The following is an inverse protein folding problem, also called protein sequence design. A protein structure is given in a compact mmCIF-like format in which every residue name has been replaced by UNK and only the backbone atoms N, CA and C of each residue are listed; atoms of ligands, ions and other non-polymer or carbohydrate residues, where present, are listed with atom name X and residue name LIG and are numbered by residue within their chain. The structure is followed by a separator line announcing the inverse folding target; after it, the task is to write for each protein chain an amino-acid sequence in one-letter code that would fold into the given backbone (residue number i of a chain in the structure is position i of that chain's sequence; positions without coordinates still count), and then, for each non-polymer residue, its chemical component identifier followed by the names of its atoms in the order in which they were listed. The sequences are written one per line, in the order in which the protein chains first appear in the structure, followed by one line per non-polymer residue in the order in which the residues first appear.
data_IF_870455003176
#
_entry.id   IF_870455003176
#
_cell.length_a   1.000
_cell.length_b   1.000
_cell.length_c   1.000
_cell.angle_alpha   90.00
_cell.angle_beta   90.00
_cell.angle_gamma   90.00
#
_symmetry.space_group_name_H-M   'P 1'
#
loop_
_entity.id
_entity.type
_entity.pdbx_description
1 polymer ?
#
# COMPACT_ATOMS: atom_id res chain seq x y z
N UNK A 1 -17.80 8.84 9.20
CA UNK A 1 -17.17 8.95 10.93
C UNK A 1 -15.76 8.38 10.79
N UNK A 2 -14.71 7.89 9.88
CA UNK A 2 -13.58 7.80 10.12
C UNK A 2 -12.99 8.85 9.71
N UNK A 3 -13.33 9.73 9.32
CA UNK A 3 -12.71 10.96 8.87
C UNK A 3 -11.99 11.94 9.86
N UNK A 4 -12.70 11.71 11.10
CA UNK A 4 -12.29 12.41 12.40
C UNK A 4 -11.14 11.70 12.70
N UNK A 5 -11.20 10.59 13.12
CA UNK A 5 -9.97 9.41 13.37
C UNK A 5 -8.78 9.63 12.78
N UNK A 6 -8.91 9.82 11.34
CA UNK A 6 -7.63 10.09 10.68
C UNK A 6 -7.31 11.45 10.64
N UNK A 7 -7.80 12.28 11.28
CA UNK A 7 -7.51 13.89 11.75
C UNK A 7 -6.81 14.16 12.84
N UNK A 8 -6.73 12.78 13.70
CA UNK A 8 -5.97 12.97 14.80
C UNK A 8 -4.37 13.22 14.91
N UNK A 9 -3.80 13.89 16.03
CA UNK A 9 -2.85 14.00 15.98
C UNK A 9 -1.47 12.87 16.21
N UNK A 10 -2.55 12.22 16.64
CA UNK A 10 -1.42 11.11 17.42
C UNK A 10 -1.50 10.11 15.92
N UNK A 11 0.16 9.92 15.30
CA UNK A 11 -0.38 9.01 14.73
C UNK A 11 -0.23 7.64 14.41
N UNK A 12 -0.19 6.70 15.96
CA UNK A 12 -0.79 5.50 16.55
C UNK A 12 -2.26 5.78 16.41
N UNK A 13 -2.96 6.78 17.06
CA UNK A 13 -4.36 6.56 16.73
C UNK A 13 -4.76 6.66 15.35
N UNK A 14 -4.06 7.11 14.35
CA UNK A 14 -4.73 7.26 12.80
C UNK A 14 -4.12 5.61 12.00
N UNK A 15 -2.51 5.07 12.89
CA UNK A 15 -2.65 3.50 12.32
C UNK A 15 -3.89 2.25 12.86
N UNK A 16 -4.20 2.37 14.02
CA UNK A 16 -5.27 2.02 14.48
C UNK A 16 -6.34 2.04 13.92
N UNK A 17 -6.78 2.87 13.44
CA UNK A 17 -7.80 3.59 12.51
C UNK A 17 -7.44 2.84 10.90
N UNK A 18 -6.89 2.65 10.36
CA UNK A 18 -6.55 2.03 8.71
C UNK A 18 -6.17 0.45 9.24
N UNK A 19 -5.91 -0.18 10.25
CA UNK A 19 -6.05 -1.30 10.98
C UNK A 19 -7.11 -2.25 10.66
N UNK A 20 -8.06 -1.05 11.47
CA UNK A 20 -9.58 -1.40 12.11
C UNK A 20 -10.69 -1.41 10.25
N UNK A 21 -10.04 -0.28 9.18
CA UNK A 21 -10.76 0.07 8.43
C UNK A 21 -10.46 -1.00 7.26
N UNK A 22 -9.52 -1.88 7.14
CA UNK A 22 -8.88 -2.78 6.86
C UNK A 22 -10.12 -4.25 6.69
N UNK A 23 -10.45 -4.73 7.95
CA UNK A 23 -11.37 -5.37 8.39
C UNK A 23 -12.89 -5.08 7.87
N UNK A 24 -13.30 -4.07 7.59
CA UNK A 24 -14.62 -2.65 7.53
C UNK A 24 -14.97 -3.33 6.08
N UNK A 25 -16.19 -3.72 6.10
CA UNK A 25 -16.84 -3.66 4.76
C UNK A 25 -17.72 -1.92 4.01
N UNK A 26 -17.84 -1.53 3.04
CA UNK A 26 -18.05 -0.14 2.32
C UNK A 26 -17.28 0.19 1.72
N UNK A 27 -17.95 1.40 0.74
CA UNK A 27 -17.89 2.15 -0.11
C UNK A 27 -16.23 3.07 0.30
N UNK A 28 -17.00 3.29 1.27
CA UNK A 28 -16.19 4.89 2.09
C UNK A 28 -15.08 4.17 2.64
N UNK A 29 -14.88 2.63 2.90
CA UNK A 29 -13.52 2.37 3.28
C UNK A 29 -12.12 2.55 2.32
N UNK A 30 -12.82 2.34 1.34
CA UNK A 30 -11.53 2.73 0.04
C UNK A 30 -10.85 4.12 0.06
N UNK A 31 -12.23 5.28 0.49
CA UNK A 31 -11.95 6.45 0.01
C UNK A 31 -10.84 6.80 1.66
N UNK A 32 -11.54 6.08 2.55
CA UNK A 32 -10.59 6.65 3.74
C UNK A 32 -8.63 6.09 4.01
N UNK A 33 -8.68 4.79 3.20
CA UNK A 33 -7.54 4.03 2.96
C UNK A 33 -6.65 4.85 2.22
N UNK A 34 -7.21 5.54 0.95
CA UNK A 34 -6.67 6.37 -0.05
C UNK A 34 -6.13 7.64 0.72
N UNK A 35 -6.81 8.29 1.84
CA UNK A 35 -6.34 9.42 2.30
C UNK A 35 -5.54 9.29 3.26
N UNK A 36 -5.12 8.13 3.94
CA UNK A 36 -4.05 7.66 5.02
C UNK A 36 -2.78 6.85 4.03
N UNK A 37 -2.83 6.93 2.49
CA UNK A 37 -1.64 6.17 1.83
C UNK A 37 -1.35 7.93 1.67
N UNK A 38 -1.88 9.16 1.98
CA UNK A 38 -1.27 10.43 1.56
C UNK A 38 -0.92 10.96 2.84
N UNK A 39 -0.85 9.97 4.39
CA UNK A 39 -0.12 10.63 5.84
C UNK A 39 0.55 11.15 6.14
N UNK A 40 1.14 11.98 7.02
CA UNK A 40 2.47 12.50 7.07
C UNK A 40 3.46 11.27 7.75
N UNK A 41 2.94 10.31 8.24
CA UNK A 41 3.46 9.46 9.14
C UNK A 41 3.23 8.13 8.15
N UNK A 42 4.75 7.27 8.10
CA UNK A 42 5.36 6.59 7.38
C UNK A 42 5.04 5.11 7.72
N UNK A 43 4.22 5.29 9.08
CA UNK A 43 3.82 3.52 9.34
C UNK A 43 2.02 3.85 8.86
N UNK A 44 1.36 4.84 9.29
CA UNK A 44 -0.16 5.27 8.70
C UNK A 44 0.06 4.81 6.97
N UNK A 45 1.25 4.70 6.47
CA UNK A 45 1.04 5.13 5.19
C UNK A 45 1.30 4.13 4.06
N UNK A 46 2.22 2.92 5.00
CA UNK A 46 2.46 1.47 5.18
C UNK A 46 1.27 0.63 5.51
N UNK A 47 0.51 0.93 6.57
CA UNK A 47 -0.90 0.02 7.11
C UNK A 47 -1.43 0.08 5.65
N UNK A 48 -2.48 1.52 5.46
CA UNK A 48 -2.76 2.23 4.36
C UNK A 48 -2.32 1.31 2.79
N UNK A 49 -1.24 1.21 2.50
CA UNK A 49 -1.14 0.40 1.07
C UNK A 49 -1.38 -1.23 1.10
N UNK A 50 -0.90 -1.68 2.81
CA UNK A 50 -1.32 -2.98 3.18
C UNK A 50 -2.60 -3.45 3.10
N UNK A 51 -3.09 -2.71 3.35
CA UNK A 51 -4.74 -2.43 3.91
C UNK A 51 -5.57 -2.35 2.70
N UNK A 52 -4.87 -2.06 1.34
CA UNK A 52 -5.44 -1.63 0.06
C UNK A 52 -4.80 -3.22 -0.55
N UNK A 53 -3.81 -3.67 -0.48
CA UNK A 53 -3.20 -4.75 -0.93
C UNK A 53 -4.35 -5.88 -0.52
N UNK A 54 -4.27 -6.06 0.48
CA UNK A 54 -5.30 -7.38 1.24
C UNK A 54 -6.66 -7.40 0.55
N UNK A 55 -7.08 -6.32 0.83
CA UNK A 55 -8.72 -6.15 0.24
C UNK A 55 -8.90 -6.24 -1.51
N UNK A 56 -7.73 -6.29 -2.19
CA UNK A 56 -7.13 -6.44 -3.30
C UNK A 56 -8.10 -5.15 -4.25
N UNK A 57 -7.82 -3.95 -4.12
CA UNK A 57 -8.65 -3.14 -4.38
C UNK A 57 -8.26 -2.10 -5.01
N UNK A 58 -8.74 -2.84 -6.97
CA UNK A 58 -7.99 -2.49 -7.65
C UNK A 58 -7.77 -0.70 -8.43
N UNK A 59 -8.87 -0.30 -7.65
CA UNK A 59 -9.21 1.48 -7.98
C UNK A 59 -8.17 1.59 -6.86
N UNK A 60 -7.01 1.09 -6.17
CA UNK A 60 -6.23 1.73 -5.46
C UNK A 60 -4.69 1.50 -6.74
N UNK A 61 -4.98 1.22 -7.90
CA UNK A 61 -3.38 0.57 -8.33
C UNK A 61 -2.31 1.34 -8.77
N UNK A 62 -3.03 2.60 -9.73
CA UNK A 62 -2.08 4.21 -9.39
C UNK A 62 -1.93 4.85 -8.18
N UNK A 63 -2.82 5.00 -7.33
CA UNK A 63 -2.22 5.69 -5.74
C UNK A 63 -1.07 4.52 -5.38
N UNK A 64 -1.06 3.61 -5.22
CA UNK A 64 -0.13 2.40 -4.73
C UNK A 64 1.48 2.39 -5.82
N UNK A 65 1.64 2.57 -7.06
CA UNK A 65 2.70 3.01 -8.09
C UNK A 65 3.07 3.96 -7.24
N UNK A 66 2.50 5.07 -6.98
CA UNK A 66 3.31 6.16 -6.23
C UNK A 66 3.63 6.44 -4.95
N UNK A 67 3.07 5.37 -4.74
CA UNK A 67 3.81 4.57 -2.95
C UNK A 67 5.07 4.06 -3.75
N UNK A 68 5.20 3.68 -4.49
CA UNK A 68 6.69 3.05 -4.93
C UNK A 68 7.45 3.46 -4.59
N UNK A 69 7.40 5.26 -4.84
CA UNK A 69 8.50 6.07 -4.31
C UNK A 69 8.57 6.83 -3.76
N UNK A 70 7.28 6.54 -2.36
CA UNK A 70 8.00 7.02 -1.03
C UNK A 70 9.31 6.94 -0.17
N UNK A 71 9.26 7.73 0.54
CA UNK A 71 11.03 8.27 1.56
C UNK A 71 10.88 7.41 2.28
N UNK A 72 9.78 6.39 2.66
CA UNK A 72 10.12 5.54 3.55
C UNK A 72 10.12 3.96 3.22
N UNK A 73 10.98 3.16 3.41
CA UNK A 73 11.10 2.17 2.78
C UNK A 73 10.17 0.97 2.86
N UNK A 74 9.55 0.94 4.60
CA UNK A 74 8.51 0.20 4.39
C UNK A 74 7.00 0.53 3.73
N UNK A 75 6.48 1.55 3.42
CA UNK A 75 5.71 2.09 2.41
C UNK A 75 5.92 1.46 0.84
N UNK A 76 7.33 1.63 0.53
CA UNK A 76 7.97 0.89 -0.70
C UNK A 76 7.54 -0.31 -0.34
N UNK A 77 8.14 -1.09 0.51
CA UNK A 77 7.67 -2.61 0.97
C UNK A 77 6.38 -2.80 0.67
N UNK A 78 5.52 -2.22 1.44
CA UNK A 78 3.54 -2.41 1.38
C UNK A 78 3.33 -1.90 0.38
N UNK A 79 3.80 -1.00 -0.72
CA UNK A 79 3.09 -0.51 -1.93
C UNK A 79 3.60 -1.91 -2.68
N UNK A 80 4.63 -2.40 -2.94
CA UNK A 80 5.23 -3.24 -4.08
C UNK A 80 4.42 -4.86 -4.27
N UNK A 81 4.10 -4.93 -2.51
CA UNK A 81 3.09 -6.28 -2.22
C UNK A 81 2.01 -6.42 -2.53
N UNK A 82 1.04 -5.06 -1.98
CA UNK A 82 0.23 -4.19 -2.36
C UNK A 82 -0.34 -4.85 -3.67
N UNK A 83 0.69 -4.56 -4.68
CA UNK A 83 0.41 -4.48 -6.33
C UNK A 83 0.54 -5.85 -7.09
N UNK A 84 1.53 -6.44 -6.01
CA UNK A 84 1.88 -8.22 -6.43
C UNK A 84 0.37 -8.59 -5.97
N UNK A 85 -0.44 -8.45 -4.95
CA UNK A 85 -1.19 -9.06 -4.55
C UNK A 85 -2.44 -8.51 -5.29
N UNK A 86 -2.91 -7.13 -6.21
CA UNK A 86 -3.83 -6.99 -6.81
C UNK A 86 -3.58 -8.14 -8.11
N UNK A 87 -2.75 -8.18 -8.04
CA UNK A 87 -2.60 -9.41 -9.57
C UNK A 87 -2.76 -8.97 -11.01
N UNK A 88 -2.57 -7.39 -11.27
CA UNK A 88 -2.50 -6.90 -12.48
C UNK A 88 -1.10 -6.77 -12.60
N UNK A 89 -1.50 -7.39 -14.01
CA UNK A 89 0.59 -7.50 -14.70
C UNK A 89 0.89 -6.19 -15.24
N UNK A 90 -0.02 -5.00 -15.31
CA UNK A 90 0.62 -3.73 -15.66
C UNK A 90 2.06 -3.20 -14.43
N UNK A 91 1.66 -4.21 -12.93
CA UNK A 91 2.34 -3.19 -12.04
C UNK A 91 3.79 -3.97 -12.24
N UNK A 92 4.71 -4.55 -13.62
CA UNK A 92 5.48 -5.52 -13.72
C UNK A 92 6.35 -4.71 -14.12
N UNK A 93 5.85 -3.94 -15.24
CA UNK A 93 7.34 -2.23 -15.53
C UNK A 93 7.57 -1.37 -14.19
N UNK A 94 6.39 -0.99 -13.25
CA UNK A 94 7.04 -0.21 -11.96
C UNK A 94 7.39 -1.18 -10.87
N UNK A 95 7.07 -2.11 -10.99
CA UNK A 95 7.99 -2.99 -9.53
C UNK A 95 9.59 -2.89 -10.10
N UNK A 96 9.74 -3.44 -11.46
CA UNK A 96 11.14 -3.62 -11.99
C UNK A 96 12.72 -2.46 -11.98
N UNK A 97 11.85 -0.93 -11.34
CA UNK A 97 12.55 0.17 -11.14
C UNK A 97 12.96 -0.31 -9.60
N UNK A 98 12.58 -1.04 -8.76
CA UNK A 98 12.51 -0.67 -7.41
C UNK A 98 13.65 -2.13 -6.89
N UNK A 99 13.73 -2.92 -8.11
CA UNK A 99 14.95 -4.10 -7.91
C UNK A 99 16.56 -3.96 -7.57
N UNK A 100 16.72 -2.24 -7.58
CA UNK A 100 17.74 -1.97 -7.16
C UNK A 100 17.67 -1.36 -6.25
N UNK A 101 16.43 -1.65 -5.63
CA UNK A 101 16.12 -0.30 -4.07
C UNK A 101 17.15 -0.37 -3.21
N UNK A 102 17.54 0.78 -2.63
CA UNK A 102 18.50 0.85 -1.19
C UNK A 102 17.87 -0.12 -0.08
N UNK A 103 17.28 -0.39 0.05
CA UNK A 103 16.35 -1.13 1.19
C UNK A 103 16.04 -2.45 0.75
N UNK A 104 16.69 -3.56 1.61
CA UNK A 104 16.60 -4.94 1.17
C UNK A 104 15.52 -5.75 1.34
N UNK A 105 14.86 -5.43 1.91
CA UNK A 105 13.22 -5.65 2.46
C UNK A 105 12.16 -5.39 0.86
N UNK A 106 12.58 -4.08 0.17
CA UNK A 106 11.72 -3.67 -0.74
C UNK A 106 12.40 -4.44 -2.16
N UNK A 107 13.49 -4.70 -1.98
CA UNK A 107 13.62 -5.74 -2.91
C UNK A 107 13.23 -7.03 -3.46
N UNK A 108 13.01 -7.67 -2.30
CA UNK A 108 12.79 -9.01 -2.13
C UNK A 108 11.26 -9.04 -2.11
N UNK A 109 10.64 -8.17 -1.44
CA UNK A 109 9.12 -7.85 -1.95
C UNK A 109 8.50 -7.51 -3.32
N UNK A 110 9.51 -6.58 -3.99
CA UNK A 110 9.35 -6.32 -5.42
C UNK A 110 9.77 -7.86 -6.25
N UNK A 111 10.90 -8.25 -6.05
CA UNK A 111 10.94 -10.01 -6.73
C UNK A 111 10.08 -11.03 -6.57
N UNK A 112 9.66 -10.58 -5.67
CA UNK A 112 8.46 -11.95 -4.98
C UNK A 112 7.54 -11.53 -5.63
N UNK A 113 6.54 -10.10 -5.79
CA UNK A 113 5.46 -9.90 -6.77
C UNK A 113 5.49 -9.90 -7.96
N UNK A 114 7.03 -9.42 -8.76
CA UNK A 114 7.03 -9.61 -10.18
C UNK A 114 6.91 -11.05 -10.99
N UNK A 115 7.67 -11.62 -9.84
CA UNK A 115 7.29 -13.92 -10.30
C UNK A 115 5.86 -13.95 -10.25
N UNK A 116 5.16 -13.40 -8.71
CA UNK A 116 3.82 -13.68 -8.79
C UNK A 116 3.24 -13.15 -9.71
N UNK A 117 3.17 -12.08 -10.48
CA UNK A 117 2.63 -11.42 -11.68
C UNK A 117 3.01 -12.16 -12.82
N UNK A 118 4.31 -12.19 -13.11
CA UNK A 118 4.44 -13.40 -14.30
C UNK A 118 4.68 -14.78 -14.51
N UNK A 119 3.74 -15.46 -13.44
CA UNK A 119 3.26 -16.63 -13.05
C UNK A 119 1.63 -16.29 -13.44
N UNK A 120 1.32 -15.77 -13.24
CA UNK A 120 -0.32 -15.38 -13.61
C UNK A 120 -0.81 -15.31 -15.14
N UNK A 121 0.02 -14.74 -16.32
CA UNK A 121 0.42 -15.15 -17.51
C UNK A 121 -0.03 -16.28 -18.16
#
# INVERSE_FOLDING_TARGET
MYRNILESKEPEVREEAVEKLAEMEGPEVLGALLLALEDEDGDVRASAAEALGTRKSKEAFEPLIKALSDKDPWVRESAADALGSLGDPRAINYLKMLLEDEDEDVRESVATSVKLLEAME
#
